data_IF_414465852121
#
_entry.id   IF_414465852121
#
_cell.length_a   1.000
_cell.length_b   1.000
_cell.length_c   1.000
_cell.angle_alpha   90.00
_cell.angle_beta   90.00
_cell.angle_gamma   90.00
#
_symmetry.space_group_name_H-M   'P 1'
#
loop_
_entity.id
_entity.type
_entity.pdbx_description
1 polymer ?
#
# COMPACT_ATOMS: atom_id res chain seq x y z
N UNK A 1 17.99 -14.69 8.28
CA UNK A 1 16.35 -14.67 9.56
C UNK A 1 15.73 -13.43 8.30
N UNK A 2 14.41 -13.66 8.55
CA UNK A 2 13.68 -12.77 7.19
C UNK A 2 12.82 -12.15 8.43
N UNK A 3 13.23 -10.45 7.68
CA UNK A 3 12.59 -9.31 8.92
C UNK A 3 10.92 -9.75 7.96
N UNK A 4 10.26 -10.00 7.25
CA UNK A 4 9.38 -10.23 6.86
C UNK A 4 8.54 -11.26 7.69
N UNK A 5 9.02 -11.68 8.42
CA UNK A 5 8.38 -13.04 9.46
C UNK A 5 8.82 -12.52 10.70
N UNK A 6 9.60 -11.72 11.31
CA UNK A 6 10.24 -11.46 12.40
C UNK A 6 10.00 -9.90 13.01
N UNK A 7 8.89 -9.85 13.41
CA UNK A 7 8.36 -8.23 14.21
C UNK A 7 9.39 -7.54 14.71
N UNK A 8 9.77 -8.34 15.65
CA UNK A 8 10.85 -7.54 16.44
C UNK A 8 12.27 -7.20 15.70
N UNK A 9 12.81 -8.28 15.00
CA UNK A 9 13.64 -7.64 13.63
C UNK A 9 13.09 -6.65 12.82
N UNK A 10 12.26 -7.14 12.30
CA UNK A 10 11.70 -5.62 11.70
C UNK A 10 11.87 -4.33 11.76
N UNK A 11 11.28 -4.14 13.16
CA UNK A 11 10.97 -2.95 14.35
C UNK A 11 12.64 -2.76 14.29
N UNK A 12 13.32 -3.74 15.32
CA UNK A 12 14.83 -2.90 15.49
C UNK A 12 15.46 -2.06 13.95
N UNK A 13 15.31 -3.10 12.53
CA UNK A 13 15.54 -2.43 11.17
C UNK A 13 14.89 -1.64 11.41
N UNK A 14 13.94 -0.81 11.61
CA UNK A 14 13.11 0.51 11.05
C UNK A 14 13.74 1.62 12.03
N UNK A 15 13.91 1.16 13.45
CA UNK A 15 14.47 2.13 14.26
C UNK A 15 15.73 2.20 13.75
N UNK A 16 16.36 1.36 13.07
CA UNK A 16 18.10 1.77 12.82
C UNK A 16 17.70 2.98 11.42
N UNK A 17 17.01 2.51 10.17
CA UNK A 17 16.59 3.49 9.35
C UNK A 17 16.27 4.79 10.43
N UNK A 18 15.05 4.92 10.88
CA UNK A 18 14.49 6.33 11.28
C UNK A 18 15.63 6.98 12.09
N UNK A 19 16.92 6.30 12.71
CA UNK A 19 17.95 6.84 13.42
C UNK A 19 18.90 7.55 11.86
N UNK A 20 19.08 6.76 11.06
CA UNK A 20 19.84 6.97 9.90
C UNK A 20 19.24 8.39 9.11
N UNK A 21 17.91 9.15 9.76
CA UNK A 21 17.09 10.18 9.42
C UNK A 21 16.36 9.87 8.01
N UNK A 22 15.57 8.44 7.71
CA UNK A 22 14.74 7.85 6.71
C UNK A 22 13.56 8.29 7.42
N UNK A 23 11.74 9.04 7.14
CA UNK A 23 11.14 9.61 7.35
C UNK A 23 10.16 8.57 7.38
N UNK A 24 9.76 7.74 6.21
CA UNK A 24 9.04 6.60 6.06
C UNK A 24 9.90 5.74 5.72
N UNK A 25 8.76 4.79 6.17
CA UNK A 25 9.77 3.28 6.04
C UNK A 25 8.54 2.09 5.44
N UNK A 26 8.50 1.54 4.39
CA UNK A 26 8.05 0.78 3.24
C UNK A 26 8.14 -0.89 3.90
N UNK A 27 7.08 -1.45 3.76
CA UNK A 27 7.17 -2.98 4.14
C UNK A 27 6.01 -3.77 4.05
N UNK A 28 5.74 -5.05 3.62
CA UNK A 28 4.20 -5.69 3.69
C UNK A 28 3.89 -6.28 4.87
N UNK A 29 2.95 -6.05 6.05
CA UNK A 29 2.29 -6.16 7.00
C UNK A 29 2.11 -7.57 7.52
N UNK A 30 1.96 -8.33 6.20
CA UNK A 30 0.91 -9.48 6.38
C UNK A 30 2.16 -10.65 5.42
N UNK A 31 3.36 -10.74 5.35
CA UNK A 31 4.32 -11.17 4.66
C UNK A 31 4.08 -12.23 3.37
N UNK A 32 4.61 -13.28 3.22
CA UNK A 32 4.70 -13.89 1.51
C UNK A 32 3.67 -14.54 1.26
N UNK A 33 3.15 -14.52 0.35
CA UNK A 33 2.32 -14.44 -0.70
C UNK A 33 2.40 -14.56 -2.15
N UNK A 34 1.21 -15.02 -2.88
CA UNK A 34 0.97 -14.79 -4.34
C UNK A 34 1.04 -13.47 -4.95
N UNK A 35 0.89 -12.80 -5.73
CA UNK A 35 0.85 -11.64 -5.76
C UNK A 35 -0.34 -11.79 -7.17
N UNK A 36 -0.42 -13.13 -7.86
CA UNK A 36 -1.15 -13.91 -8.94
C UNK A 36 -2.44 -14.73 -8.21
N UNK A 37 -3.03 -14.67 -7.27
CA UNK A 37 -3.83 -15.49 -6.59
C UNK A 37 -4.23 -14.89 -5.23
N UNK A 38 -5.33 -13.94 -5.63
CA UNK A 38 -5.95 -12.76 -4.17
C UNK A 38 -6.09 -14.28 -3.52
N UNK A 39 -6.50 -13.92 -2.23
CA UNK A 39 -6.80 -15.00 -1.18
C UNK A 39 -7.82 -14.30 0.07
N UNK A 40 -8.28 -15.14 0.42
CA UNK A 40 -9.18 -14.83 1.93
C UNK A 40 -7.31 -14.77 2.65
N UNK A 41 -7.41 -14.23 3.76
CA UNK A 41 -6.73 -14.06 4.64
C UNK A 41 -6.90 -15.05 6.06
N UNK A 42 -6.47 -16.28 6.28
CA UNK A 42 -6.59 -16.68 7.54
C UNK A 42 -7.01 -15.52 8.83
N UNK A 43 -7.17 -15.83 9.96
CA UNK A 43 -7.58 -15.03 11.15
C UNK A 43 -5.95 -14.57 12.14
N UNK A 44 -5.05 -16.19 11.68
CA UNK A 44 -3.47 -15.50 11.84
C UNK A 44 -3.04 -14.84 11.28
N UNK A 45 -2.75 -14.46 9.51
CA UNK A 45 -2.42 -13.91 9.33
C UNK A 45 -3.11 -12.32 9.62
N UNK A 46 -4.05 -11.63 9.89
CA UNK A 46 -4.41 -10.90 10.53
C UNK A 46 -4.01 -10.29 11.69
N UNK A 47 -4.30 -11.22 12.25
CA UNK A 47 -2.94 -10.99 13.90
C UNK A 47 -2.27 -11.17 13.58
N UNK A 48 -1.28 -11.46 12.95
CA UNK A 48 0.37 -11.44 12.52
C UNK A 48 0.28 -10.28 12.48
N UNK A 49 -0.45 -9.60 10.92
CA UNK A 49 0.26 -7.97 10.68
C UNK A 49 -0.36 -7.13 11.61
N UNK A 50 -1.41 -7.53 12.15
CA UNK A 50 -2.08 -6.16 13.11
C UNK A 50 -0.48 -6.11 14.19
N UNK A 51 0.27 -7.21 15.58
CA UNK A 51 0.73 -7.07 15.35
C UNK A 51 2.32 -7.03 15.07
N UNK A 52 2.43 -6.83 13.58
CA UNK A 52 3.46 -6.47 13.08
C UNK A 52 3.73 -4.95 13.11
N UNK A 53 2.69 -4.47 12.49
CA UNK A 53 2.38 -3.27 12.18
C UNK A 53 2.59 -2.35 13.66
N UNK A 54 2.15 -2.49 14.89
CA UNK A 54 2.17 -2.08 15.94
C UNK A 54 3.54 -2.27 16.44
N UNK A 55 4.44 -2.98 16.46
CA UNK A 55 5.59 -3.17 17.18
C UNK A 55 6.78 -1.89 15.91
N UNK A 56 6.56 -2.22 14.76
CA UNK A 56 7.06 -1.16 14.19
C UNK A 56 6.85 0.21 14.60
N UNK A 57 5.45 0.49 15.15
CA UNK A 57 5.05 1.74 15.32
C UNK A 57 6.03 1.94 16.47
N UNK A 58 5.79 1.44 17.51
CA UNK A 58 5.91 1.22 18.92
C UNK A 58 7.60 1.81 18.00
N UNK A 59 8.76 1.23 17.92
CA UNK A 59 10.19 1.46 17.82
C UNK A 59 10.40 2.65 16.83
N UNK A 60 9.57 3.39 15.78
CA UNK A 60 9.95 4.40 14.83
C UNK A 60 9.37 5.52 15.69
N UNK A 61 8.25 5.16 16.27
CA UNK A 61 7.16 6.56 16.95
C UNK A 61 6.70 7.40 15.92
N UNK A 62 6.07 8.68 16.14
CA UNK A 62 5.59 9.63 15.06
C UNK A 62 6.73 10.44 14.18
N UNK A 63 8.01 9.52 14.04
CA UNK A 63 8.72 10.29 13.46
C UNK A 63 9.09 9.68 12.24
N UNK A 64 8.98 8.52 11.69
CA UNK A 64 8.63 8.13 9.86
C UNK A 64 7.34 7.44 10.02
N UNK A 65 6.79 7.64 8.83
CA UNK A 65 5.31 7.11 8.18
C UNK A 65 5.53 5.88 7.86
N UNK A 66 4.76 4.53 8.42
CA UNK A 66 4.52 3.46 8.20
C UNK A 66 3.58 3.68 6.19
N UNK A 67 4.23 2.69 5.27
CA UNK A 67 3.86 2.70 4.29
C UNK A 67 3.45 0.96 3.94
N UNK A 68 2.16 0.61 3.49
CA UNK A 68 2.25 -0.95 3.44
C UNK A 68 2.31 -1.15 1.87
N UNK A 69 3.22 -1.82 0.90
CA UNK A 69 3.66 -2.62 0.40
C UNK A 69 3.35 -3.90 0.14
N UNK A 70 2.10 -4.50 -0.41
CA UNK A 70 1.08 -5.05 -0.65
C UNK A 70 1.20 -5.22 -2.22
N UNK A 71 0.89 -6.29 -2.84
CA UNK A 71 0.96 -6.67 -4.38
C UNK A 71 -0.24 -7.47 -4.99
N UNK A 72 -1.18 -6.70 -4.78
CA UNK A 72 -2.69 -7.04 -4.88
C UNK A 72 -3.01 -8.80 -4.26
N UNK A 73 -2.54 -8.94 -3.46
CA UNK A 73 -2.22 -10.34 -2.86
C UNK A 73 -3.79 -10.76 -1.98
N UNK A 74 -4.85 -9.78 -2.16
CA UNK A 74 -5.80 -10.19 -1.00
C UNK A 74 -7.08 -9.67 -1.96
N UNK A 75 -7.56 -10.63 -1.57
CA UNK A 75 -9.90 -10.15 -1.83
C UNK A 75 -9.93 -9.03 -1.50
N UNK A 76 -11.16 -7.95 -1.64
CA UNK A 76 -11.49 -6.89 -1.78
C UNK A 76 -11.63 -7.24 0.06
N UNK A 77 -12.34 -8.51 0.63
CA UNK A 77 -12.75 -8.67 1.43
C UNK A 77 -11.78 -8.83 2.64
N UNK A 78 -10.67 -9.33 2.12
CA UNK A 78 -9.71 -9.08 3.15
C UNK A 78 -9.09 -7.95 2.91
N UNK A 79 -9.20 -7.20 2.42
CA UNK A 79 -8.04 -5.96 2.44
C UNK A 79 -8.89 -5.33 3.18
N UNK A 80 -10.12 -4.88 3.20
CA UNK A 80 -11.20 -4.01 3.89
C UNK A 80 -11.27 -4.34 5.37
N UNK A 81 -10.60 -5.88 5.57
CA UNK A 81 -10.60 -6.41 7.26
C UNK A 81 -9.52 -6.24 7.86
N UNK A 82 -8.46 -5.90 7.02
CA UNK A 82 -7.25 -5.95 7.30
C UNK A 82 -6.84 -4.55 7.61
N UNK A 83 -7.20 -3.47 6.33
CA UNK A 83 -7.33 -2.33 6.97
C UNK A 83 -7.95 -1.41 8.27
N UNK A 84 -8.95 -1.75 8.28
CA UNK A 84 -9.46 -1.98 9.45
C UNK A 84 -9.26 -1.88 10.83
N UNK A 85 -8.46 -2.91 10.75
CA UNK A 85 -7.36 -3.12 11.62
C UNK A 85 -6.09 -2.14 11.76
N UNK A 86 -5.69 -1.90 10.72
CA UNK A 86 -4.52 -1.39 10.49
C UNK A 86 -4.68 0.28 10.49
N UNK A 87 -5.47 0.49 10.67
CA UNK A 87 -6.16 2.49 10.64
C UNK A 87 -5.55 2.80 11.83
N UNK A 88 -5.64 2.22 12.76
CA UNK A 88 -5.30 2.86 14.31
C UNK A 88 -3.49 3.56 14.34
N UNK A 89 -2.87 2.65 13.92
CA UNK A 89 -1.30 3.09 13.21
C UNK A 89 -1.51 3.92 12.42
N UNK A 90 -2.19 4.73 11.78
CA UNK A 90 -1.81 5.49 10.99
C UNK A 90 -1.28 5.44 9.84
N UNK A 91 -1.45 4.48 8.98
CA UNK A 91 -0.51 4.75 7.90
C UNK A 91 -0.73 5.42 6.85
N UNK A 92 0.45 6.07 6.02
CA UNK A 92 0.53 6.80 5.17
C UNK A 92 -0.04 6.12 4.14
N UNK A 93 -0.12 5.14 3.08
CA UNK A 93 -0.29 4.22 2.55
C UNK A 93 -0.66 3.20 2.33
N UNK A 94 -1.81 2.48 2.04
CA UNK A 94 -2.13 0.97 1.59
C UNK A 94 -1.89 1.12 0.20
N UNK A 95 -1.01 -0.31 -0.35
CA UNK A 95 -0.36 -0.49 -1.51
C UNK A 95 -1.44 -1.15 -2.20
N UNK A 96 -1.55 -1.24 -3.42
CA UNK A 96 -1.78 -2.43 -3.78
C UNK A 96 -2.98 -3.76 -2.93
N UNK A 97 -4.02 -3.42 -2.72
CA UNK A 97 -4.48 -3.93 -1.35
C UNK A 97 -5.02 -5.25 -2.52
N UNK A 98 -5.45 -5.04 -3.51
CA UNK A 98 -6.39 -5.71 -4.00
C UNK A 98 -5.54 -5.57 -5.67
N UNK A 99 -5.79 -7.45 -6.66
CA UNK A 99 -5.52 -6.70 -8.10
C UNK A 99 -6.03 -5.48 -8.39
N UNK A 100 -4.62 -4.94 -9.24
CA UNK A 100 -5.27 -3.30 -9.55
C UNK A 100 -6.19 -3.72 -11.10
N UNK A 101 -5.99 -5.03 -11.83
CA UNK A 101 -7.16 -4.98 -12.90
C UNK A 101 -8.21 -4.78 -12.66
N UNK A 102 -8.82 -5.07 -11.79
CA UNK A 102 -10.25 -4.63 -11.63
C UNK A 102 -10.44 -3.60 -10.25
N UNK A 103 -10.72 -1.94 -10.97
CA UNK A 103 -10.81 -0.99 -10.48
C UNK A 103 -12.21 -0.83 -9.52
N UNK A 104 -12.80 -1.59 -9.72
CA UNK A 104 -14.36 -1.11 -8.74
C UNK A 104 -14.03 -1.45 -7.64
N UNK A 105 -13.21 -2.90 -7.64
CA UNK A 105 -12.73 -3.80 -6.14
C UNK A 105 -11.54 -3.07 -5.68
N UNK A 106 -10.92 -2.21 -6.40
CA UNK A 106 -9.94 -1.61 -5.59
C UNK A 106 -10.73 -0.26 -4.75
N UNK A 107 -11.76 0.38 -5.45
CA UNK A 107 -12.42 1.58 -5.02
C UNK A 107 -13.13 1.62 -4.38
N UNK A 108 -14.20 0.13 -3.81
CA UNK A 108 -14.35 -0.76 -3.05
C UNK A 108 -13.68 -0.46 -1.80
N UNK A 109 -12.22 -1.28 -1.65
CA UNK A 109 -11.41 -0.76 -0.79
C UNK A 109 -11.23 0.34 -0.29
N UNK A 110 -10.89 1.19 -1.16
CA UNK A 110 -10.54 2.70 -1.14
C UNK A 110 -12.10 3.43 -0.14
N UNK A 111 -13.00 3.27 -0.72
CA UNK A 111 -14.55 3.88 0.46
C UNK A 111 -14.52 3.27 1.35
N UNK A 112 -13.91 1.86 1.62
CA UNK A 112 -14.13 1.30 3.50
C UNK A 112 -13.27 1.46 3.82
N UNK A 113 -12.20 2.13 4.00
CA UNK A 113 -11.06 2.88 5.13
C UNK A 113 -10.57 4.38 5.08
N UNK A 114 -10.18 5.00 5.69
CA UNK A 114 -9.25 6.63 5.94
C UNK A 114 -7.85 6.26 5.61
N UNK A 115 -7.42 4.53 5.25
CA UNK A 115 -5.62 4.78 4.47
C UNK A 115 -5.98 4.81 3.41
N UNK A 116 -4.77 5.90 2.62
CA UNK A 116 -5.34 6.35 1.40
C UNK A 116 -4.70 5.02 0.59
N UNK A 117 -5.07 4.70 -0.47
CA UNK A 117 -4.79 3.36 -1.04
C UNK A 117 -4.01 4.43 -2.68
N UNK A 118 -2.80 3.37 -2.64
CA UNK A 118 -1.78 3.54 -3.24
C UNK A 118 -1.86 2.47 -4.53
N UNK A 119 -1.75 3.02 -5.79
CA UNK A 119 -1.76 1.89 -6.81
C UNK A 119 -1.12 2.25 -8.15
N UNK A 120 -0.18 1.58 -9.30
CA UNK A 120 -0.07 2.36 -10.35
C UNK A 120 1.21 1.32 -10.78
N UNK A 121 1.85 0.78 -10.05
CA UNK A 121 3.11 0.12 -10.22
C UNK A 121 3.19 -0.76 -11.66
N UNK A 122 2.17 -1.17 -11.49
CA UNK A 122 1.55 -2.60 -12.98
C UNK A 122 0.56 -1.93 -13.99
N UNK A 123 -0.04 -0.66 -13.70
CA UNK A 123 -0.77 0.22 -14.62
C UNK A 123 0.94 0.46 -16.24
N UNK A 124 0.26 0.37 -17.28
CA UNK A 124 1.10 0.95 -18.13
C UNK A 124 0.81 2.40 -18.90
N UNK A 125 -0.59 2.72 -19.37
CA UNK A 125 -1.52 4.03 -20.34
C UNK A 125 -1.74 4.50 -18.93
N UNK A 126 -1.58 5.91 -19.64
CA UNK A 126 -2.48 7.37 -18.95
C UNK A 126 -3.85 6.91 -18.98
N UNK A 127 -4.58 5.61 -19.63
CA UNK A 127 -6.01 5.67 -19.97
C UNK A 127 -6.58 4.80 -19.05
N UNK A 128 -5.81 3.58 -18.44
CA UNK A 128 -5.68 3.08 -17.50
C UNK A 128 -5.92 3.91 -15.81
N UNK A 129 -4.64 5.16 -16.02
CA UNK A 129 -5.06 5.61 -14.31
C UNK A 129 -6.08 6.83 -14.45
N UNK A 130 -6.81 6.79 -15.77
CA UNK A 130 -7.55 8.11 -16.15
C UNK A 130 -9.06 7.43 -15.58
N UNK A 131 -9.04 5.59 -15.63
CA UNK A 131 -10.20 4.86 -15.34
C UNK A 131 -10.40 4.99 -14.00
N UNK A 132 -8.68 4.94 -13.04
CA UNK A 132 -8.45 5.02 -11.66
C UNK A 132 -9.06 5.72 -10.68
N UNK A 133 -8.95 6.99 -11.36
CA UNK A 133 -9.23 8.04 -10.93
C UNK A 133 -10.56 8.99 -11.40
N UNK A 134 -11.30 7.85 -11.84
CA UNK A 134 -12.46 8.33 -12.13
C UNK A 134 -13.24 7.81 -11.12
N UNK A 135 -12.91 6.18 -10.94
CA UNK A 135 -13.63 5.27 -9.95
C UNK A 135 -13.04 5.57 -7.90
N UNK A 136 -12.02 6.53 -7.87
CA UNK A 136 -11.61 7.05 -6.75
C UNK A 136 -11.41 6.31 -5.99
N UNK A 137 -10.00 5.09 -6.91
CA UNK A 137 -9.61 4.06 -6.51
C UNK A 137 -8.27 4.20 -5.65
N UNK A 138 -7.75 5.36 -6.21
CA UNK A 138 -6.49 5.80 -5.27
C UNK A 138 -6.34 6.84 -5.30
N UNK A 139 -5.94 7.49 -4.09
CA UNK A 139 -5.17 8.66 -3.96
C UNK A 139 -3.93 8.84 -3.79
N UNK A 140 -3.14 8.15 -4.35
CA UNK A 140 -2.07 8.00 -4.53
C UNK A 140 -1.53 7.27 -6.05
N UNK A 141 -0.60 7.85 -7.30
CA UNK A 141 -0.57 6.94 -7.95
C UNK A 141 0.77 6.52 -7.93
N UNK A 142 1.58 5.56 -8.00
CA UNK A 142 3.00 4.82 -8.10
C UNK A 142 3.24 4.30 -9.36
N UNK A 143 3.81 5.28 -10.25
CA UNK A 143 3.46 5.28 -11.71
C UNK A 143 5.15 4.24 -11.89
N UNK A 144 5.47 3.61 -12.41
CA UNK A 144 7.07 3.46 -13.55
C UNK A 144 7.21 4.03 -14.25
N UNK A 145 8.35 4.76 -13.95
CA UNK A 145 8.54 5.63 -15.50
C UNK A 145 9.32 5.04 -16.75
N UNK A 146 9.77 3.54 -16.54
CA UNK A 146 10.10 3.10 -17.92
C UNK A 146 8.61 2.44 -18.22
N UNK A 147 7.91 1.56 -17.19
CA UNK A 147 6.06 1.18 -17.62
C UNK A 147 5.23 1.92 -18.47
N UNK A 148 5.15 3.54 -18.20
CA UNK A 148 4.42 4.49 -18.25
C UNK A 148 4.76 5.07 -19.70
N UNK A 149 6.43 4.51 -20.44
CA UNK A 149 7.01 5.56 -21.73
C UNK A 149 7.26 6.39 -21.42
N UNK A 150 7.82 6.38 -20.15
CA UNK A 150 9.23 7.43 -19.99
C UNK A 150 8.44 9.29 -19.22
N UNK A 151 9.49 9.88 -18.93
CA UNK A 151 8.73 11.34 -18.50
C UNK A 151 7.26 11.88 -19.08
N UNK A 152 7.36 12.13 -20.25
CA UNK A 152 5.82 12.81 -20.55
C UNK A 152 4.80 11.90 -20.52
N UNK A 153 4.86 10.90 -20.59
CA UNK A 153 3.70 10.52 -20.15
C UNK A 153 3.56 10.03 -18.82
N UNK A 154 4.38 10.24 -17.97
CA UNK A 154 4.43 10.19 -16.36
C UNK A 154 4.19 11.89 -16.00
N UNK A 155 4.41 13.19 -16.65
CA UNK A 155 3.65 14.15 -16.37
C UNK A 155 2.21 14.23 -16.95
N UNK A 156 1.88 13.65 -17.88
CA UNK A 156 0.16 13.71 -18.56
C UNK A 156 -0.39 12.78 -17.42
N UNK A 157 -0.08 11.93 -16.75
CA UNK A 157 -0.94 11.40 -15.60
C UNK A 157 -0.69 11.80 -13.82
N UNK A 158 0.53 12.64 -13.99
CA UNK A 158 0.68 13.84 -13.11
C UNK A 158 -0.81 14.38 -12.70
N UNK A 159 -0.80 15.22 -13.94
CA UNK A 159 -1.67 16.06 -14.39
C UNK A 159 -2.98 15.98 -14.53
N UNK A 160 -3.22 14.72 -14.58
CA UNK A 160 -4.32 14.19 -14.07
C UNK A 160 -4.65 14.30 -12.94
N UNK A 161 -3.94 13.47 -11.98
CA UNK A 161 -3.64 13.45 -10.42
C UNK A 161 -4.00 14.83 -9.94
N UNK A 162 -3.43 15.77 -10.37
CA UNK A 162 -3.70 17.14 -9.94
C UNK A 162 -5.05 17.82 -9.98
N UNK A 163 -5.79 17.24 -11.15
CA UNK A 163 -6.72 17.40 -11.51
C UNK A 163 -8.30 16.66 -10.34
N UNK A 164 -7.56 15.58 -9.99
CA UNK A 164 -8.73 15.09 -8.87
C UNK A 164 -8.24 14.97 -7.40
N UNK A 165 -6.77 15.66 -7.26
CA UNK A 165 -6.79 16.05 -5.82
C UNK A 165 -5.67 14.49 -5.26
N UNK A 166 -5.27 14.01 -6.33
CA UNK A 166 -4.49 12.73 -6.13
C UNK A 166 -3.00 13.10 -6.51
N UNK A 167 -1.72 12.32 -5.77
CA UNK A 167 -0.44 12.35 -5.82
C UNK A 167 0.18 11.59 -6.57
#
# INVERSE_FOLDING_TARGET
>A
TDVYRDPELAAERAAEYAQLGFTAIKFDPVGPYSAFDPRQLPLEAFEHGEKFVKIVREAVGGKCDLLFGTHGQMTASSAIRLARRLEQFDPLWFEEPVPPENVDEMARVARSTSIPIATGERLATKYEFAGLLKQQAASILQMALGRVGGMLEAKKIAGMAEAHYAQ
#
